data_IF_860739233330
#
_entry.id   IF_860739233330
#
_cell.length_a   1.000
_cell.length_b   1.000
_cell.length_c   1.000
_cell.angle_alpha   90.00
_cell.angle_beta   90.00
_cell.angle_gamma   90.00
#
_symmetry.space_group_name_H-M   'P 1'
#
loop_
_entity.id
_entity.type
_entity.pdbx_description
1 polymer ?
#
# COMPACT_ATOMS: atom_id res chain seq x y z
N UNK A 1 -16.28 21.29 9.84
CA UNK A 1 -15.15 19.89 9.84
C UNK A 1 -13.85 20.88 10.29
N UNK A 2 -13.97 20.09 11.90
CA UNK A 2 -12.51 20.15 12.79
C UNK A 2 -11.59 19.79 12.42
N UNK A 3 -10.08 19.96 12.07
CA UNK A 3 -9.46 19.31 11.49
C UNK A 3 -8.09 19.34 12.81
N UNK A 4 -7.54 18.18 13.27
CA UNK A 4 -6.47 17.62 14.52
C UNK A 4 -5.33 16.99 13.68
N UNK A 5 -4.09 17.72 14.13
CA UNK A 5 -3.01 17.57 13.44
C UNK A 5 -2.23 16.32 13.77
N UNK A 6 -2.08 15.21 13.48
CA UNK A 6 -0.66 14.26 13.57
C UNK A 6 0.18 13.78 12.53
N UNK A 7 1.57 13.33 13.47
CA UNK A 7 1.84 12.43 12.56
C UNK A 7 1.76 11.11 12.40
N UNK A 8 1.68 10.61 11.02
CA UNK A 8 1.51 9.43 10.97
C UNK A 8 1.32 8.30 11.72
N UNK A 9 2.61 7.86 12.24
CA UNK A 9 3.16 7.49 13.59
C UNK A 9 2.10 7.24 14.76
N UNK A 10 1.62 8.53 14.96
CA UNK A 10 0.78 8.49 16.41
C UNK A 10 -0.77 8.02 16.12
N UNK A 11 -0.82 7.57 14.92
CA UNK A 11 -2.34 7.41 14.53
C UNK A 11 -2.13 5.70 13.78
N UNK A 12 -1.01 5.02 13.01
CA UNK A 12 -1.09 4.03 12.40
C UNK A 12 0.49 3.43 12.75
N UNK A 13 0.68 2.46 12.47
CA UNK A 13 2.04 1.50 12.25
C UNK A 13 2.11 1.39 11.02
N UNK A 14 3.40 1.19 10.80
CA UNK A 14 4.20 0.67 8.93
C UNK A 14 5.24 -0.06 9.54
N UNK A 15 5.15 -1.49 8.77
CA UNK A 15 5.93 -2.75 8.93
C UNK A 15 6.21 -3.17 7.53
N UNK A 16 7.77 -3.16 7.84
CA UNK A 16 8.30 -3.42 6.10
C UNK A 16 8.35 -4.97 6.08
N UNK A 17 8.40 -5.78 4.67
CA UNK A 17 8.60 -6.75 4.66
C UNK A 17 9.64 -7.82 4.90
N UNK A 18 9.51 -9.11 4.50
CA UNK A 18 10.91 -9.65 3.99
C UNK A 18 12.06 -9.87 3.25
N UNK A 19 13.40 -9.34 3.54
CA UNK A 19 14.32 -9.53 2.64
C UNK A 19 13.86 -11.39 2.10
N UNK A 20 13.72 -10.78 0.70
CA UNK A 20 13.45 -13.02 0.42
C UNK A 20 14.73 -12.97 0.00
N UNK A 21 15.30 -14.22 -0.57
CA UNK A 21 16.55 -14.78 -1.30
C UNK A 21 16.19 -15.17 -2.65
N UNK A 22 16.84 -14.44 -3.61
CA UNK A 22 16.75 -14.40 -5.08
C UNK A 22 16.75 -16.08 -5.17
N UNK A 23 17.93 -16.84 -4.74
CA UNK A 23 17.95 -18.54 -4.91
C UNK A 23 16.02 -19.10 -4.97
N UNK A 24 15.71 -18.46 -4.25
CA UNK A 24 13.94 -19.17 -4.12
C UNK A 24 13.36 -18.53 -4.79
N UNK A 25 13.43 -17.69 -6.09
CA UNK A 25 12.31 -17.27 -6.92
C UNK A 25 12.12 -18.34 -7.92
N UNK A 26 10.88 -18.44 -8.13
CA UNK A 26 10.60 -19.50 -8.79
C UNK A 26 9.21 -18.62 -10.08
N UNK A 27 9.06 -19.70 -10.75
CA UNK A 27 8.07 -19.62 -11.77
C UNK A 27 6.80 -20.08 -11.69
N UNK A 28 6.29 -20.84 -10.73
CA UNK A 28 5.63 -21.32 -10.21
C UNK A 28 5.44 -21.62 -8.56
N UNK A 29 4.07 -21.78 -7.86
CA UNK A 29 4.35 -22.18 -6.24
C UNK A 29 3.17 -21.67 -5.83
N UNK A 30 3.13 -21.38 -4.28
CA UNK A 30 1.94 -20.96 -3.69
C UNK A 30 2.06 -20.15 -3.53
N UNK A 31 2.78 -19.30 -2.97
CA UNK A 31 3.34 -17.61 -2.58
C UNK A 31 3.49 -17.13 -3.67
N UNK A 32 3.25 -15.88 -3.58
CA UNK A 32 3.26 -14.71 -4.78
C UNK A 32 4.45 -14.00 -3.95
N UNK A 33 5.51 -12.99 -4.06
CA UNK A 33 6.00 -12.01 -3.34
C UNK A 33 5.78 -11.02 -4.33
N UNK A 34 5.29 -10.49 -3.35
CA UNK A 34 4.90 -8.68 -3.57
C UNK A 34 6.09 -7.90 -4.33
N UNK A 35 6.02 -7.15 -4.93
CA UNK A 35 6.79 -6.33 -5.93
C UNK A 35 6.27 -4.86 -6.08
N UNK A 36 6.89 -3.82 -6.30
CA UNK A 36 6.65 -2.81 -7.01
C UNK A 36 5.46 -2.62 -8.22
N UNK A 37 5.60 -3.56 -8.84
CA UNK A 37 4.68 -4.10 -9.94
C UNK A 37 3.19 -4.35 -9.17
N UNK A 38 3.00 -4.66 -8.58
CA UNK A 38 1.80 -4.98 -7.87
C UNK A 38 0.97 -3.96 -7.55
N UNK A 39 1.22 -2.44 -7.67
CA UNK A 39 0.63 -0.96 -7.89
C UNK A 39 0.54 -0.55 -9.19
N UNK A 40 -1.19 -0.22 -9.50
CA UNK A 40 -1.72 0.11 -10.74
C UNK A 40 -1.55 2.32 -9.48
N UNK A 41 -0.22 2.57 -9.60
CA UNK A 41 -0.51 3.96 -9.28
C UNK A 41 -0.93 5.26 -9.86
N UNK A 42 -1.68 4.88 -10.92
CA UNK A 42 -2.30 5.57 -11.42
C UNK A 42 -3.97 5.89 -10.48
N UNK A 43 -4.50 4.38 -10.88
CA UNK A 43 -5.49 4.30 -10.18
C UNK A 43 -6.03 4.19 -8.73
N UNK A 44 -4.71 3.93 -8.13
CA UNK A 44 -4.23 3.57 -6.86
C UNK A 44 -4.93 2.16 -6.23
N UNK A 45 -5.03 1.19 -6.85
CA UNK A 45 -5.44 -0.13 -6.48
C UNK A 45 -4.07 -1.52 -6.55
N UNK A 46 -4.77 -2.07 -6.27
CA UNK A 46 -3.75 -3.91 -6.59
C UNK A 46 -3.86 -4.02 -8.24
N UNK A 47 -3.07 -4.85 -8.87
CA UNK A 47 -2.73 -5.07 -9.98
C UNK A 47 -1.90 -6.54 -10.10
N UNK A 48 -2.77 -7.25 -10.60
CA UNK A 48 -1.46 -8.27 -10.73
C UNK A 48 -0.24 -8.09 -11.84
N UNK A 49 0.90 -8.65 -10.95
CA UNK A 49 2.24 -8.24 -11.52
C UNK A 49 2.69 -9.30 -12.90
N UNK A 50 2.51 -8.65 -13.89
CA UNK A 50 2.73 -9.89 -14.91
C UNK A 50 4.13 -9.54 -16.32
N UNK A 51 5.44 -8.65 -15.61
CA UNK A 51 6.13 -7.92 -15.80
C UNK A 51 7.88 -8.95 -15.00
N UNK A 52 7.54 -10.41 -14.47
CA UNK A 52 8.59 -11.20 -14.47
C UNK A 52 7.72 -12.12 -14.64
N UNK A 53 8.52 -13.28 -14.93
CA UNK A 53 8.40 -14.74 -14.91
C UNK A 53 8.43 -15.35 -13.47
N UNK A 54 9.30 -14.92 -12.38
CA UNK A 54 9.94 -15.48 -11.51
C UNK A 54 9.34 -14.69 -10.01
N UNK A 55 7.91 -14.97 -10.15
CA UNK A 55 7.26 -14.08 -8.97
C UNK A 55 7.32 -14.58 -7.79
N UNK A 56 7.15 -16.22 -7.89
CA UNK A 56 6.70 -16.99 -6.89
C UNK A 56 8.15 -17.14 -6.05
N UNK A 57 7.52 -17.43 -4.70
CA UNK A 57 8.77 -17.78 -3.80
C UNK A 57 8.30 -19.22 -2.89
N UNK A 58 9.69 -20.16 -3.20
CA UNK A 58 9.49 -21.70 -2.39
C UNK A 58 10.09 -21.76 -1.33
N UNK A 59 10.98 -20.78 -0.86
CA UNK A 59 11.43 -20.68 0.69
C UNK A 59 10.96 -20.32 1.92
N UNK A 60 11.52 -20.91 2.75
CA UNK A 60 11.18 -20.43 3.77
C UNK A 60 10.92 -19.20 4.73
N UNK A 61 9.56 -18.46 5.15
CA UNK A 61 9.41 -17.49 5.40
C UNK A 61 8.44 -17.36 6.70
N UNK A 62 8.51 -15.98 7.45
CA UNK A 62 7.66 -16.12 8.54
C UNK A 62 6.45 -16.09 8.66
N UNK A 63 5.27 -16.51 9.35
CA UNK A 63 4.16 -16.45 8.67
C UNK A 63 3.64 -14.64 8.86
N UNK A 64 4.38 -14.22 9.53
CA UNK A 64 3.80 -12.58 9.69
C UNK A 64 4.14 -11.89 8.47
N UNK A 65 4.63 -12.56 7.63
CA UNK A 65 5.04 -11.71 6.00
C UNK A 65 3.92 -11.78 5.61
N UNK A 66 2.97 -13.44 5.78
CA UNK A 66 1.60 -13.44 4.77
C UNK A 66 0.59 -12.90 4.74
N UNK A 67 0.19 -12.01 4.19
CA UNK A 67 -0.79 -10.87 3.66
C UNK A 67 -2.51 -11.34 3.85
N UNK A 68 -3.29 -11.01 4.60
CA UNK A 68 -4.41 -11.00 4.66
C UNK A 68 -4.85 -10.17 3.75
N UNK A 69 -6.54 -10.73 3.32
CA UNK A 69 -7.14 -10.08 2.47
C UNK A 69 -7.91 -8.58 3.13
N UNK A 70 -7.57 -7.48 2.36
CA UNK A 70 -7.88 -6.03 2.97
C UNK A 70 -6.86 -5.46 3.48
N UNK A 71 -5.55 -5.78 3.97
CA UNK A 71 -4.37 -5.40 4.19
C UNK A 71 -3.84 -4.03 3.28
N UNK A 72 -3.78 -3.17 3.96
CA UNK A 72 -3.29 -1.96 3.08
C UNK A 72 -1.59 -2.10 2.74
N UNK A 73 -1.19 -1.92 1.63
CA UNK A 73 0.12 -2.05 1.33
C UNK A 73 0.77 -0.65 0.98
N UNK A 74 1.62 0.01 0.92
CA UNK A 74 2.12 0.69 -0.17
C UNK A 74 3.99 0.74 -0.26
N UNK A 75 4.23 1.48 -1.42
CA UNK A 75 5.79 0.84 -1.57
C UNK A 75 6.93 1.54 -0.92
N UNK A 76 8.21 1.26 -0.59
CA UNK A 76 9.06 1.86 -0.23
C UNK A 76 10.04 2.25 -1.03
N UNK A 77 9.96 1.43 -2.32
CA UNK A 77 10.98 2.22 -3.66
C UNK A 77 10.18 2.53 -4.75
N UNK A 78 10.80 3.47 -5.34
CA UNK A 78 9.94 4.47 -6.52
C UNK A 78 10.67 3.78 -7.65
N UNK A 79 10.06 2.82 -8.16
CA UNK A 79 10.55 2.18 -9.76
C UNK A 79 10.07 3.75 -10.87
N UNK A 80 8.90 4.24 -10.57
CA UNK A 80 8.36 5.37 -11.50
C UNK A 80 7.83 6.29 -10.73
N UNK A 81 8.21 7.65 -11.01
CA UNK A 81 7.54 8.80 -10.63
C UNK A 81 5.77 8.90 -10.29
N UNK A 82 5.98 9.11 -8.66
CA UNK A 82 4.46 9.31 -8.60
C UNK A 82 4.12 7.58 -7.51
N UNK A 83 5.18 6.85 -7.62
CA UNK A 83 4.73 5.64 -7.42
C UNK A 83 4.91 5.34 -5.15
N UNK A 84 5.81 6.44 -5.05
CA UNK A 84 5.81 6.65 -3.32
C UNK A 84 4.24 6.98 -2.75
N UNK A 85 3.80 6.82 -1.56
CA UNK A 85 2.70 7.09 -1.54
C UNK A 85 1.18 6.01 -2.02
N UNK A 86 1.65 5.57 -3.19
CA UNK A 86 0.40 5.04 -3.76
C UNK A 86 0.45 4.01 -2.97
N UNK A 87 -1.12 3.46 -2.56
CA UNK A 87 -1.70 2.14 -1.84
C UNK A 87 -2.29 1.16 -2.71
N UNK A 88 -2.86 0.13 -2.15
CA UNK A 88 -3.36 -1.13 -2.11
C UNK A 88 -3.74 -1.95 -1.55
N UNK A 89 -4.91 -2.54 -1.80
CA UNK A 89 -5.85 -3.45 -0.77
C UNK A 89 -4.94 -4.57 -1.62
N UNK A 90 -4.91 -5.95 -0.57
CA UNK A 90 -4.54 -7.46 -0.76
C UNK A 90 -5.99 -7.81 -1.15
N UNK A 91 -5.96 -8.63 -2.21
CA UNK A 91 -7.40 -9.07 -2.69
C UNK A 91 -7.80 -10.37 -2.07
N UNK A 92 -6.67 -11.44 -1.68
CA UNK A 92 -7.16 -12.66 -1.26
C UNK A 92 -5.97 -12.82 -0.35
N UNK A 93 -6.35 -13.48 1.01
CA UNK A 93 -5.08 -14.28 2.28
C UNK A 93 -4.68 -15.23 1.73
N UNK A 94 -3.49 -15.14 2.35
CA UNK A 94 -2.63 -16.87 1.60
C UNK A 94 -2.03 -16.76 1.16
N UNK A 95 -1.94 -15.92 0.02
CA UNK A 95 -1.05 -15.96 -1.48
C UNK A 95 0.01 -14.99 -1.19
N UNK A 96 -0.50 -13.63 -0.86
CA UNK A 96 0.84 -12.64 -1.48
C UNK A 96 1.90 -12.88 0.04
N UNK A 97 3.38 -12.75 -0.16
CA UNK A 97 4.14 -12.74 0.80
C UNK A 97 4.74 -11.02 0.90
N UNK A 98 4.76 -10.33 1.86
CA UNK A 98 5.44 -8.89 1.87
C UNK A 98 6.47 -8.66 1.69
N UNK A 99 7.31 -8.46 0.37
CA UNK A 99 8.62 -8.37 0.45
C UNK A 99 9.50 -7.34 1.30
N UNK A 100 10.61 -7.04 1.30
CA UNK A 100 11.34 -5.66 1.72
C UNK A 100 10.87 -4.78 1.26
N UNK A 101 10.59 -4.60 -0.37
CA UNK A 101 10.20 -3.06 -0.99
C UNK A 101 8.62 -2.58 -0.36
N UNK A 102 8.04 -3.60 0.02
CA UNK A 102 6.85 -3.28 0.27
C UNK A 102 6.48 -3.10 1.66
N UNK A 103 5.65 -1.98 2.58
CA UNK A 103 5.11 -1.77 3.22
C UNK A 103 4.05 -2.18 3.22
N UNK A 104 3.36 -2.51 4.52
CA UNK A 104 2.12 -2.74 5.21
C UNK A 104 1.64 -2.05 6.32
N UNK A 105 0.55 -1.22 6.24
CA UNK A 105 -0.03 -0.21 7.18
C UNK A 105 -0.86 -0.67 8.26
N UNK A 106 -0.64 -0.65 9.35
CA UNK A 106 -1.55 -1.04 10.12
C UNK A 106 -2.32 0.23 11.03
N UNK A 107 -3.58 0.57 11.01
CA UNK A 107 -4.32 1.51 11.39
C UNK A 107 -4.34 1.48 13.40
N UNK A 108 -4.13 2.16 14.08
CA UNK A 108 -4.82 2.48 15.35
C UNK A 108 -6.19 2.86 15.29
N UNK A 109 -7.39 1.46 14.95
CA UNK A 109 -8.75 1.48 14.91
C UNK A 109 -9.77 2.94 15.57
N UNK A 110 -9.04 3.10 16.59
CA UNK A 110 -9.79 4.47 17.67
C UNK A 110 -9.20 5.24 17.69
N UNK A 111 -8.18 5.40 16.60
CA UNK A 111 -7.81 7.14 15.98
C UNK A 111 -8.03 7.29 14.42
N UNK A 112 -7.95 6.10 13.45
CA UNK A 112 -7.71 6.01 12.10
C UNK A 112 -8.86 4.90 11.21
N UNK A 113 -9.48 5.10 10.48
CA UNK A 113 -10.53 4.72 10.14
C UNK A 113 -9.64 3.86 8.85
N UNK A 114 -9.76 2.50 8.62
CA UNK A 114 -8.53 1.74 7.21
C UNK A 114 -9.43 2.56 5.86
N UNK A 115 -10.13 2.18 5.87
CA UNK A 115 -11.12 3.03 4.54
C UNK A 115 -10.34 4.35 4.11
N UNK A 116 -9.99 5.25 5.12
CA UNK A 116 -10.02 6.66 5.24
C UNK A 116 -8.20 7.03 5.00
N UNK A 117 -7.65 5.90 6.11
CA UNK A 117 -6.02 5.52 5.40
C UNK A 117 -5.64 5.27 4.40
N UNK A 118 -6.60 4.57 3.41
CA UNK A 118 -6.21 4.21 2.56
C UNK A 118 -6.01 5.55 1.75
N UNK A 119 -7.21 6.50 1.49
CA UNK A 119 -6.79 7.53 0.94
C UNK A 119 -5.81 8.74 1.20
N UNK A 120 -5.86 8.96 2.61
CA UNK A 120 -5.04 9.83 3.11
C UNK A 120 -3.50 9.67 2.97
N UNK A 121 -2.79 8.17 2.60
CA UNK A 121 -1.81 7.79 2.37
C UNK A 121 -1.21 8.18 1.30
N UNK A 122 -2.38 7.55 0.13
CA UNK A 122 -2.00 8.09 -1.52
C UNK A 122 -2.58 9.48 -1.49
N UNK A 123 -2.87 10.28 -0.58
CA UNK A 123 -2.93 11.47 -0.43
C UNK A 123 -1.72 12.50 -1.25
N UNK A 124 -2.22 14.22 -2.08
CA UNK A 124 -1.13 14.80 -2.52
C UNK A 124 0.11 14.96 -1.20
N UNK A 125 -0.78 15.71 0.10
CA UNK A 125 -0.38 15.93 1.17
C UNK A 125 1.26 14.90 1.28
N UNK A 126 0.70 13.39 1.50
CA UNK A 126 1.54 12.59 2.18
C UNK A 126 2.32 12.31 0.93
N UNK A 127 2.21 12.15 -0.66
CA UNK A 127 3.15 12.26 -0.99
C UNK A 127 4.05 12.95 -1.43
N UNK A 128 3.58 14.32 -1.36
CA UNK A 128 4.88 15.67 -1.75
C UNK A 128 5.58 15.39 -0.29
N UNK A 129 5.43 15.16 0.91
CA UNK A 129 6.30 14.75 1.89
C UNK A 129 7.22 13.50 1.61
N UNK A 130 6.82 12.92 1.49
CA UNK A 130 7.29 11.41 1.02
C UNK A 130 8.49 12.01 -0.36
N UNK A 131 8.06 12.27 -1.48
CA UNK A 131 8.84 12.96 -2.54
C UNK A 131 9.76 13.95 -1.79
N UNK A 132 9.72 14.69 -1.36
CA UNK A 132 10.60 16.03 -0.76
C UNK A 132 11.86 14.98 0.48
N UNK A 133 11.26 14.08 0.84
CA UNK A 133 12.55 12.90 1.88
C UNK A 133 13.23 12.93 1.15
N UNK A 134 12.59 12.23 -0.62
CA UNK A 134 14.00 10.96 -1.30
C UNK A 134 14.37 11.86 -2.08
N UNK A 135 14.53 13.02 -2.21
CA UNK A 135 14.62 14.08 -3.38
C UNK A 135 15.90 13.71 -3.70
N UNK A 136 16.84 13.49 -2.51
CA UNK A 136 18.51 12.86 -2.60
C UNK A 136 19.28 11.51 -3.42
N UNK A 137 18.94 10.35 -4.07
CA UNK A 137 18.92 9.57 -4.38
C UNK A 137 18.87 9.50 -5.93
N UNK A 138 19.61 8.55 -6.59
CA UNK A 138 19.18 7.87 -8.31
C UNK A 138 18.04 6.95 -8.20
N UNK A 139 17.86 6.22 -7.17
CA UNK A 139 16.53 5.52 -7.11
C UNK A 139 16.01 6.16 -5.96
N UNK A 140 14.87 6.57 -5.68
CA UNK A 140 14.08 7.57 -4.92
C UNK A 140 14.00 5.80 -3.76
N UNK A 141 14.29 6.38 -2.67
CA UNK A 141 13.44 5.02 -1.19
C UNK A 141 12.98 6.04 -0.35
N UNK A 142 12.25 5.27 0.51
CA UNK A 142 11.21 5.73 0.99
C UNK A 142 11.52 4.84 2.90
N UNK A 143 11.03 4.76 4.06
CA UNK A 143 11.22 3.44 4.96
C UNK A 143 9.77 4.04 6.15
N UNK A 144 10.02 2.93 6.78
CA UNK A 144 8.65 2.73 7.37
C UNK A 144 8.78 4.14 8.41
N UNK A 145 9.63 4.58 8.62
CA UNK A 145 10.11 5.64 9.74
C UNK A 145 9.62 7.32 8.74
N UNK A 146 10.48 7.70 7.56
CA UNK A 146 9.50 8.47 6.99
C UNK A 146 8.24 8.50 6.55
N UNK A 147 7.59 7.54 6.33
CA UNK A 147 6.49 7.77 6.24
C UNK A 147 5.80 7.49 7.91
N UNK A 148 5.95 7.41 8.54
CA UNK A 148 5.28 7.77 10.12
C UNK A 148 5.59 9.20 10.71
N UNK A 149 7.16 9.67 10.04
CA UNK A 149 7.20 10.96 10.08
C UNK A 149 5.99 12.35 9.70
N UNK A 150 5.52 11.29 8.26
CA UNK A 150 4.83 12.56 7.45
C UNK A 150 3.49 13.01 8.39
N UNK A 151 3.18 14.35 8.77
CA UNK A 151 2.56 15.15 8.96
C UNK A 151 1.44 15.30 8.09
N UNK A 152 0.11 14.95 8.86
CA UNK A 152 -1.45 15.42 8.50
C UNK A 152 -2.67 15.87 9.23
N UNK A 153 -3.72 16.22 8.76
CA UNK A 153 -4.57 16.83 9.20
C UNK A 153 -6.01 16.23 9.07
N UNK A 154 -6.28 15.26 10.16
CA UNK A 154 -7.50 14.66 9.88
C UNK A 154 -9.05 15.08 10.98
N UNK A 155 -10.03 14.91 10.27
CA UNK A 155 -11.37 14.77 11.19
C UNK A 155 -11.30 13.90 12.17
N UNK A 156 -12.28 13.91 12.89
CA UNK A 156 -12.60 13.13 14.06
C UNK A 156 -13.00 12.02 13.50
N UNK A 157 -12.82 10.76 13.88
CA UNK A 157 -13.18 9.14 13.36
C UNK A 157 -14.54 9.19 12.60
N UNK A 158 -15.75 9.49 12.98
CA UNK A 158 -16.79 9.41 12.54
C UNK A 158 -17.10 10.11 11.27
N UNK A 159 -16.33 11.31 10.99
CA UNK A 159 -16.17 11.72 9.80
C UNK A 159 -15.28 11.37 8.89
N UNK A 160 -14.38 10.78 9.26
CA UNK A 160 -12.82 9.69 8.55
C UNK A 160 -14.08 8.11 8.43
N UNK A 161 -14.79 8.00 8.80
CA UNK A 161 -15.45 6.44 8.41
C UNK A 161 -16.48 7.02 7.62
N UNK A 162 -17.36 7.95 7.22
CA UNK A 162 -18.13 8.28 6.41
C UNK A 162 -17.54 8.95 5.11
N UNK A 163 -16.43 9.59 5.12
CA UNK A 163 -15.91 10.25 4.21
C UNK A 163 -14.93 8.60 3.06
N UNK A 164 -13.98 7.96 4.01
CA UNK A 164 -14.09 6.72 3.51
C UNK A 164 -14.63 5.48 2.96
N UNK A 165 -15.87 5.81 3.49
CA UNK A 165 -17.80 4.72 3.06
C UNK A 165 -17.68 5.37 1.68
N UNK A 166 -17.89 6.57 1.75
CA UNK A 166 -18.21 7.05 0.41
C UNK A 166 -17.07 7.08 -0.59
N UNK A 167 -15.55 7.20 -0.54
CA UNK A 167 -14.57 6.76 -1.53
C UNK A 167 -14.65 5.66 -2.27
N UNK A 168 -14.41 5.13 -0.88
CA UNK A 168 -14.67 3.57 -1.10
C UNK A 168 -15.67 2.93 -2.32
N UNK A 169 -17.32 3.25 -1.98
CA UNK A 169 -18.16 3.16 -2.89
C UNK A 169 -17.78 3.51 -4.49
N UNK A 170 -17.35 4.86 -4.76
CA UNK A 170 -16.69 5.15 -5.80
C UNK A 170 -16.25 4.57 -6.17
N UNK A 171 -14.97 3.99 -5.86
CA UNK A 171 -14.09 2.71 -6.28
C UNK A 171 -14.56 2.06 -7.40
N UNK A 172 -15.10 1.14 -6.25
CA UNK A 172 -16.12 0.32 -6.57
C UNK A 172 -17.20 0.08 -7.52
N UNK A 173 -17.58 1.30 -7.67
CA UNK A 173 -18.55 1.80 -8.95
C UNK A 173 -17.65 1.95 -10.50
N UNK A 174 -16.28 2.58 -10.17
CA UNK A 174 -15.55 2.69 -11.34
C UNK A 174 -14.54 1.44 -11.33
N UNK A 175 -14.29 0.55 -10.46
CA UNK A 175 -13.73 -0.98 -10.89
C UNK A 175 -15.08 -1.79 -11.54
N UNK A 176 -16.73 -1.56 -11.12
CA UNK A 176 -17.23 -1.93 -12.10
C UNK A 176 -17.64 -2.37 -13.22
N UNK A 177 -17.91 -0.32 -13.67
CA UNK A 177 -17.66 0.20 -14.99
C UNK A 177 -16.84 -0.25 -15.59
N UNK A 178 -15.35 -0.42 -15.20
CA UNK A 178 -14.35 -0.82 -16.15
C UNK A 178 -14.63 -2.55 -16.21
N UNK A 179 -14.74 -3.24 -15.58
CA UNK A 179 -14.99 -4.61 -15.92
C UNK A 179 -16.19 -4.62 -17.22
N UNK A 180 -17.22 -4.02 -16.43
CA UNK A 180 -18.26 -3.69 -17.87
C UNK A 180 -17.60 -3.89 -19.38
N UNK A 181 -16.90 -2.45 -19.20
CA UNK A 181 -16.35 -2.09 -20.53
C UNK A 181 -15.10 -3.31 -20.88
N UNK A 182 -14.78 -3.80 -19.81
CA UNK A 182 -13.58 -4.75 -20.72
C UNK A 182 -14.40 -6.20 -21.32
N UNK A 183 -15.69 -6.23 -21.27
CA UNK A 183 -16.27 -7.41 -21.52
C UNK A 183 -17.38 -7.14 -22.81
N UNK A 184 -17.02 -5.62 -23.36
CA UNK A 184 -18.04 -5.27 -24.32
C UNK A 184 -17.27 -5.14 -25.59
#
# INVERSE_FOLDING_TARGET
>A
MELKKYKLGEILDVTRGASLSGEYYATEGDYIRLTCGNFDYQNNCFKENTSKDNLYYIGEFRSEFLMKKGDIITPLTEQAIGLLGSTAIIPESGKYIQSQDIAKIVCKEDLLDKDFAFYLISSTIVKQQLSAAAQQTKIRHTSPDKIKDCIVWIPKLTEQKCIGKLLRTLDSKIELNRAINQNL
#
